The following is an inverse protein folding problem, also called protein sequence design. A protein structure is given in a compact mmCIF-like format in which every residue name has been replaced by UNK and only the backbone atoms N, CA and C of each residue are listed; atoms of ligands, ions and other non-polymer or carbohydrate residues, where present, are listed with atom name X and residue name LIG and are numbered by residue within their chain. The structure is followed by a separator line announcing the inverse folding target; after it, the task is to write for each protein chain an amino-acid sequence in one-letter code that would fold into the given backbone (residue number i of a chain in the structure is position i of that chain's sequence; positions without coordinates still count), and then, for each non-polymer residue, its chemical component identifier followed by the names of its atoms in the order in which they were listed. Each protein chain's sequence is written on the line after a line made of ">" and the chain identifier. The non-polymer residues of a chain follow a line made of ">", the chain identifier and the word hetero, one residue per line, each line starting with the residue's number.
data_IF_202699453039
#
_entry.id   IF_202699453039
#
_cell.length_a   1.000
_cell.length_b   1.000
_cell.length_c   1.000
_cell.angle_alpha   90.00
_cell.angle_beta   90.00
_cell.angle_gamma   90.00
#
_symmetry.space_group_name_H-M   'P 1'
#
loop_
_entity.id
_entity.type
_entity.pdbx_description
1 polymer ?
#
# COMPACT_ATOMS: atom_id res chain seq x y z
N UNK A 1 15.00 -5.24 13.54
CA UNK A 1 15.20 -4.86 12.15
C UNK A 1 14.35 -3.99 11.64
N UNK A 2 14.17 -2.55 11.56
CA UNK A 2 12.76 -1.74 11.13
C UNK A 2 13.22 -1.72 9.51
N UNK A 3 12.54 -2.28 9.02
CA UNK A 3 12.18 -2.62 7.62
C UNK A 3 11.29 -1.84 7.17
N UNK A 4 11.46 -0.58 6.80
CA UNK A 4 9.95 -0.13 6.17
C UNK A 4 10.08 0.22 4.73
N UNK A 5 9.39 0.22 4.54
CA UNK A 5 8.96 0.00 2.25
C UNK A 5 8.93 1.43 2.25
N UNK A 6 8.82 1.81 1.28
CA UNK A 6 7.90 2.30 0.25
C UNK A 6 6.81 2.32 -0.30
N UNK A 7 5.65 2.41 -0.57
CA UNK A 7 4.44 1.46 -1.28
C UNK A 7 3.71 2.91 -1.73
N UNK A 8 3.17 2.65 -2.66
CA UNK A 8 1.78 3.53 -3.10
C UNK A 8 0.67 2.64 -2.83
N UNK A 9 -0.32 3.59 -2.16
CA UNK A 9 -1.37 3.54 -1.93
C UNK A 9 -2.22 3.83 -2.80
N UNK A 10 -3.49 2.85 -2.83
CA UNK A 10 -4.86 3.34 -3.81
C UNK A 10 -6.05 3.36 -3.34
N UNK A 11 -6.78 3.83 -2.68
CA UNK A 11 -8.04 4.36 -2.36
C UNK A 11 -8.86 4.13 -3.68
N UNK A 12 -9.92 2.91 -4.10
CA UNK A 12 -10.73 2.54 -4.88
C UNK A 12 -11.90 3.08 -4.72
N UNK A 13 -12.74 3.81 -5.49
CA UNK A 13 -13.85 4.51 -5.57
C UNK A 13 -14.78 3.60 -6.81
N UNK A 14 -15.69 4.03 -6.71
CA UNK A 14 -16.82 3.19 -7.60
C UNK A 14 -16.42 3.40 -9.20
N UNK A 15 -15.66 5.17 -9.09
CA UNK A 15 -15.85 5.38 -10.60
C UNK A 15 -14.10 5.93 -10.81
N UNK A 16 -13.75 5.91 -9.68
CA UNK A 16 -12.63 6.97 -9.55
C UNK A 16 -11.46 5.90 -8.67
N UNK A 17 -10.09 6.84 -8.61
CA UNK A 17 -9.00 5.74 -7.38
C UNK A 17 -8.27 7.26 -6.87
N UNK A 18 -8.26 7.20 -5.73
CA UNK A 18 -7.15 8.26 -5.01
C UNK A 18 -6.03 7.62 -4.48
N UNK A 19 -5.38 8.51 -5.53
CA UNK A 19 -3.22 7.81 -4.93
C UNK A 19 -2.91 8.49 -4.27
N UNK A 20 -1.89 7.70 -3.28
CA UNK A 20 -1.30 8.22 -2.21
C UNK A 20 0.65 7.36 -2.14
N UNK A 21 1.28 8.17 -2.10
CA UNK A 21 2.62 7.79 -1.31
C UNK A 21 2.57 7.20 0.24
N UNK A 22 3.08 6.42 0.56
CA UNK A 22 3.38 5.98 2.19
C UNK A 22 4.07 4.84 2.75
N UNK A 23 4.29 4.80 3.90
CA UNK A 23 5.56 3.76 4.21
C UNK A 23 4.92 2.61 5.35
N UNK A 24 5.18 1.04 4.94
CA UNK A 24 5.00 0.51 5.34
C UNK A 24 5.57 -0.39 6.49
N UNK A 25 5.36 -0.33 7.59
CA UNK A 25 6.06 -1.06 8.38
C UNK A 25 6.02 -2.45 8.68
N UNK A 26 7.11 -3.32 8.18
CA UNK A 26 7.08 -4.60 8.28
C UNK A 26 7.08 -5.15 9.56
N UNK A 27 7.62 -4.17 10.76
CA UNK A 27 7.57 -4.82 12.51
C UNK A 27 6.11 -5.45 12.36
N UNK A 28 5.07 -3.83 12.42
CA UNK A 28 3.16 -3.57 12.51
C UNK A 28 2.52 -4.03 11.89
N UNK A 29 3.11 -3.85 10.37
CA UNK A 29 1.87 -3.93 9.16
C UNK A 29 1.13 -2.29 9.30
N UNK A 30 1.59 -1.13 10.24
CA UNK A 30 0.93 0.01 9.65
C UNK A 30 1.53 0.79 8.86
N UNK A 31 0.64 1.41 8.39
CA UNK A 31 1.31 2.13 7.32
C UNK A 31 1.41 3.60 7.50
N UNK A 32 2.28 4.67 7.70
CA UNK A 32 2.66 5.52 7.59
C UNK A 32 3.21 6.61 6.91
N UNK A 33 2.92 8.16 6.89
CA UNK A 33 3.81 9.40 6.15
C UNK A 33 2.75 8.92 4.84
N UNK A 34 1.20 8.58 4.69
CA UNK A 34 0.71 8.81 3.66
C UNK A 34 0.27 10.08 3.45
N UNK A 35 0.82 10.31 1.98
CA UNK A 35 0.86 11.92 1.42
C UNK A 35 -0.07 11.49 -0.07
N UNK A 36 -1.11 12.14 -0.08
CA UNK A 36 -1.94 12.11 -1.48
C UNK A 36 -1.45 13.06 -2.29
N UNK A 37 -1.51 11.87 -3.41
CA UNK A 37 -1.51 12.92 -4.86
C UNK A 37 -2.32 13.42 -5.33
N UNK A 38 -2.54 14.85 -5.80
CA UNK A 38 -3.94 15.55 -5.91
C UNK A 38 -5.34 15.28 -5.15
N UNK A 39 -4.84 15.47 -3.57
CA UNK A 39 -6.26 14.88 -2.53
C UNK A 39 -6.03 15.93 -1.40
N UNK A 40 -6.51 16.87 -1.27
CA UNK A 40 -6.97 17.52 0.03
C UNK A 40 -7.46 16.78 1.27
N UNK A 41 -7.25 16.19 1.63
CA UNK A 41 -7.70 15.55 3.01
C UNK A 41 -8.69 16.63 3.69
N UNK A 42 -7.77 18.22 3.87
CA UNK A 42 -8.35 18.88 4.89
C UNK A 42 -9.68 19.36 4.83
N UNK A 43 -10.01 19.51 2.67
CA UNK A 43 -11.05 19.88 2.60
C UNK A 43 -12.03 18.90 2.05
N UNK A 44 -11.52 17.52 1.50
CA UNK A 44 -12.36 16.71 0.66
C UNK A 44 -12.65 15.84 2.06
N UNK A 45 -11.68 15.61 3.13
CA UNK A 45 -11.80 14.46 4.04
C UNK A 45 -11.34 13.24 3.62
N UNK A 46 -11.27 12.00 4.78
CA UNK A 46 -10.62 10.62 3.96
C UNK A 46 -11.01 9.93 3.03
N UNK A 47 -10.77 9.95 2.23
CA UNK A 47 -11.20 8.63 0.83
C UNK A 47 -12.21 7.80 1.30
N UNK A 48 -11.30 6.69 2.43
CA UNK A 48 -12.11 5.74 2.92
C UNK A 48 -14.06 6.31 3.69
N UNK A 49 -13.75 7.31 3.79
CA UNK A 49 -14.83 8.20 4.36
C UNK A 49 -16.10 8.62 3.33
N UNK A 50 -15.78 8.19 1.89
CA UNK A 50 -16.60 8.78 0.44
C UNK A 50 -17.52 7.58 0.81
N UNK A 51 -18.66 7.92 0.40
CA UNK A 51 -19.95 7.18 -0.02
C UNK A 51 -19.52 5.83 -0.90
N UNK A 52 -18.80 6.26 -1.95
CA UNK A 52 -18.19 5.39 -3.32
C UNK A 52 -17.16 4.81 -3.50
N UNK A 53 -16.72 4.86 -1.75
CA UNK A 53 -15.12 3.49 -1.34
C UNK A 53 -15.61 2.72 -1.39
N UNK A 54 -15.15 1.40 -2.21
CA UNK A 54 -14.73 0.24 -2.10
C UNK A 54 -13.93 -0.38 -1.40
N UNK A 55 -12.88 -0.49 -1.40
CA UNK A 55 -11.44 -0.51 -0.71
C UNK A 55 -10.48 -0.12 -0.90
N UNK A 56 -9.09 -0.70 -0.30
CA UNK A 56 -7.80 0.12 -0.42
C UNK A 56 -6.92 -1.09 -0.53
N UNK A 57 -6.02 -0.70 -1.57
CA UNK A 57 -4.92 -1.58 -1.87
C UNK A 57 -3.35 -0.95 -1.41
N UNK A 58 -2.62 -1.66 -1.59
CA UNK A 58 -0.93 -1.11 -1.52
C UNK A 58 -0.82 -1.92 -2.27
N UNK A 59 0.39 -1.38 -3.15
CA UNK A 59 1.19 -1.69 -4.13
C UNK A 59 2.64 -1.42 -3.69
N UNK A 60 3.47 -2.60 -3.28
CA UNK A 60 5.23 -2.31 -3.27
C UNK A 60 6.14 -2.80 -4.75
N UNK A 61 6.65 -2.08 -5.23
CA UNK A 61 7.23 -2.13 -6.42
C UNK A 61 8.93 -2.45 -6.08
N UNK A 62 9.20 -2.80 -7.09
CA UNK A 62 10.74 -3.47 -7.26
C UNK A 62 11.38 -3.65 -8.22
N UNK A 63 12.51 -3.47 -9.07
CA UNK A 63 12.79 -4.25 -10.35
C UNK A 63 11.98 -4.45 -11.28
N UNK A 64 10.83 -3.28 -11.46
CA UNK A 64 9.47 -3.80 -12.49
C UNK A 64 8.97 -5.06 -11.98
N UNK A 65 8.54 -5.20 -10.82
CA UNK A 65 7.69 -6.44 -9.98
C UNK A 65 7.13 -5.29 -9.51
N UNK A 66 5.55 -5.80 -9.28
CA UNK A 66 4.48 -5.33 -8.22
C UNK A 66 4.41 -6.22 -7.64
N UNK A 67 3.66 -6.20 -5.87
CA UNK A 67 3.39 -6.95 -5.21
C UNK A 67 1.94 -6.20 -4.59
N UNK A 68 0.66 -6.31 -5.38
CA UNK A 68 -0.58 -5.76 -4.38
C UNK A 68 -0.68 -6.16 -3.25
N UNK A 69 -1.50 -6.21 -2.22
CA UNK A 69 -1.78 -6.79 -1.17
C UNK A 69 -3.42 -5.72 -0.54
N UNK A 70 -4.01 -6.14 0.42
CA UNK A 70 -5.09 -5.57 1.03
C UNK A 70 -5.14 -4.38 2.26
N UNK A 71 -5.53 -3.20 2.15
CA UNK A 71 -5.24 -2.10 2.81
C UNK A 71 -6.40 -1.84 4.04
N UNK A 72 -6.14 -2.01 5.03
CA UNK A 72 -7.60 -2.04 6.36
C UNK A 72 -7.03 0.16 6.46
N UNK A 73 -8.46 0.26 6.42
CA UNK A 73 -8.51 1.63 7.02
C UNK A 73 -8.94 2.24 8.26
N UNK A 74 -8.91 2.03 9.06
CA UNK A 74 -9.48 2.81 10.35
C UNK A 74 -10.26 4.43 9.94
N UNK A 75 -11.97 3.91 9.41
CA UNK A 75 -12.39 5.64 9.42
C UNK A 75 -12.53 6.52 10.30
N UNK A 76 -12.02 6.23 11.45
CA UNK A 76 -12.35 6.79 12.72
C UNK A 76 -11.09 7.63 12.64
N UNK A 77 -10.04 6.74 12.60
CA UNK A 77 -8.83 7.44 12.94
C UNK A 77 -7.87 7.76 11.82
N UNK A 78 -8.18 7.64 10.51
CA UNK A 78 -7.55 7.27 9.49
C UNK A 78 -6.42 7.14 9.28
N UNK A 79 -6.14 5.59 10.33
CA UNK A 79 -5.04 4.95 10.30
C UNK A 79 -5.21 3.76 9.14
N UNK A 80 -4.07 3.67 8.07
CA UNK A 80 -3.87 2.61 7.26
C UNK A 80 -3.12 1.06 7.93
N UNK A 81 -3.26 0.21 7.58
CA UNK A 81 -2.36 -0.62 8.21
C UNK A 81 -3.03 -2.25 6.78
N UNK A 82 -2.22 -3.27 7.29
CA UNK A 82 -2.63 -4.52 6.98
C UNK A 82 -2.45 -5.38 7.48
N UNK A 83 -3.29 -6.97 7.40
CA UNK A 83 -3.78 -8.09 8.42
C UNK A 83 -2.33 -8.55 8.70
N UNK A 84 -2.40 -9.42 10.00
CA UNK A 84 -1.45 -10.08 10.55
C UNK A 84 -1.16 -11.06 9.24
N UNK A 85 -1.74 -11.71 8.67
CA UNK A 85 -1.90 -12.55 7.44
C UNK A 85 -1.37 -11.97 6.10
N UNK A 86 -1.98 -10.69 5.80
CA UNK A 86 -1.45 -10.31 4.76
C UNK A 86 0.04 -9.75 4.59
N UNK A 87 0.32 -9.32 6.49
CA UNK A 87 1.65 -8.56 6.14
C UNK A 87 3.05 -10.12 6.18
N UNK A 88 1.97 -11.62 6.29
CA UNK A 88 3.13 -12.66 6.67
C UNK A 88 3.61 -12.64 5.43
N UNK A 89 2.41 -12.79 4.50
CA UNK A 89 2.51 -13.00 2.17
C UNK A 89 3.76 -11.57 2.14
N UNK A 90 3.43 -10.54 2.78
CA UNK A 90 4.24 -9.70 1.78
C UNK A 90 5.79 -9.79 2.14
N UNK A 91 6.06 -10.10 3.64
CA UNK A 91 7.15 -10.99 4.06
C UNK A 91 7.96 -11.32 3.24
N UNK A 92 7.21 -12.64 2.77
CA UNK A 92 7.17 -13.38 2.38
C UNK A 92 7.88 -13.69 0.49
N UNK A 93 6.73 -12.80 -0.06
CA UNK A 93 6.96 -11.63 -1.17
C UNK A 93 8.22 -10.88 -1.52
N UNK A 94 7.94 -10.18 -0.61
CA UNK A 94 9.05 -8.85 -0.74
C UNK A 94 10.61 -9.46 -0.59
N UNK A 95 10.65 -10.80 0.47
CA UNK A 95 12.31 -11.51 0.80
C UNK A 95 12.86 -11.94 -0.95
N UNK A 96 11.91 -12.61 -1.98
CA UNK A 96 11.58 -13.31 -3.65
C UNK A 96 12.15 -11.90 -4.31
N UNK A 97 11.71 -10.57 -4.11
CA UNK A 97 11.12 -9.89 -4.83
C UNK A 97 13.09 -9.68 -4.53
N UNK A 98 13.86 -9.17 -3.69
CA UNK A 98 15.27 -8.31 -2.88
C UNK A 98 16.02 -9.42 -3.03
N UNK A 99 15.69 -10.55 -3.19
CA UNK A 99 16.99 -11.56 -3.44
C UNK A 99 17.20 -11.73 -4.45
N UNK A 100 16.55 -11.66 -5.57
CA UNK A 100 16.70 -11.69 -6.93
C UNK A 100 17.50 -10.56 -8.08
N UNK A 101 18.68 -10.89 -8.84
CA UNK A 101 19.48 -10.24 -9.78
C UNK A 101 18.28 -9.22 -10.22
N UNK A 102 18.62 -8.26 -10.42
CA UNK A 102 17.61 -7.15 -11.84
C UNK A 102 17.93 -8.04 -12.44
N UNK A 103 16.91 -7.65 -13.79
CA UNK A 103 16.97 -8.46 -14.87
C UNK A 103 16.82 -10.06 -15.21
N UNK A 104 16.08 -11.13 -14.21
CA UNK A 104 15.64 -12.36 -14.51
C UNK A 104 14.38 -12.67 -14.79
N UNK A 105 13.85 -11.19 -15.55
CA UNK A 105 12.57 -11.64 -15.98
C UNK A 105 13.10 -12.23 -17.43
N UNK A 106 12.74 -13.45 -17.51
CA UNK A 106 12.18 -14.14 -18.40
C UNK A 106 12.35 -14.28 -19.78
N UNK A 107 13.23 -14.08 -20.66
CA UNK A 107 13.01 -13.93 -22.30
C UNK A 107 12.17 -15.09 -22.83
N UNK A 108 11.00 -15.12 -22.97
CA UNK A 108 10.25 -15.83 -23.77
C UNK A 108 10.98 -16.32 -25.37
#
# INVERSE_FOLDING_TARGET
>A
MNLKLPITIVDELADDEIRAQGELDLASGDIRIVQYEDYDIATQGLPAQHKEYAFTVGVLSSGGRDIEFGVRVDRMSGRYSVTPDELLEIKGRAAKLFSQPPGSATTR
#
